data_IF_655596371013
#
_entry.id   IF_655596371013
#
_cell.length_a   1.000
_cell.length_b   1.000
_cell.length_c   1.000
_cell.angle_alpha   90.00
_cell.angle_beta   90.00
_cell.angle_gamma   90.00
#
_symmetry.space_group_name_H-M   'P 1'
#
loop_
_entity.id
_entity.type
_entity.pdbx_description
1 polymer ?
#
# COMPACT_ATOMS: atom_id res chain seq x y z
N UNK A 1 15.91 53.89 -40.75
CA UNK A 1 15.80 53.02 -41.31
C UNK A 1 15.83 51.59 -40.27
N UNK A 2 15.03 50.55 -40.53
CA UNK A 2 14.62 49.93 -39.23
C UNK A 2 14.44 48.59 -38.36
N UNK A 3 14.87 48.79 -37.02
CA UNK A 3 15.14 47.73 -36.09
C UNK A 3 14.10 46.92 -36.18
N UNK A 4 14.73 45.44 -36.40
CA UNK A 4 14.12 44.24 -36.42
C UNK A 4 12.97 44.23 -35.66
N UNK A 5 11.51 43.64 -36.18
CA UNK A 5 10.53 42.87 -35.56
C UNK A 5 11.06 41.32 -35.01
N UNK A 6 11.07 41.23 -34.22
CA UNK A 6 10.89 39.71 -33.58
C UNK A 6 9.67 38.66 -34.14
N UNK A 7 9.28 38.24 -34.72
CA UNK A 7 7.78 37.79 -35.17
C UNK A 7 7.86 36.44 -34.00
N UNK A 8 6.85 36.75 -33.22
CA UNK A 8 6.73 35.71 -31.74
C UNK A 8 5.85 34.54 -32.56
N UNK A 9 6.23 33.45 -32.51
CA UNK A 9 5.33 32.59 -32.52
C UNK A 9 3.89 32.15 -31.55
N UNK A 10 2.66 32.64 -32.46
CA UNK A 10 1.58 32.03 -30.99
C UNK A 10 1.69 30.97 -30.15
N UNK A 11 2.52 30.17 -30.36
CA UNK A 11 2.66 28.35 -29.64
C UNK A 11 3.20 28.54 -28.31
N UNK A 12 4.13 29.45 -27.83
CA UNK A 12 4.84 29.32 -25.96
C UNK A 12 3.52 29.87 -25.43
N UNK A 13 3.46 28.58 -24.61
CA UNK A 13 2.62 29.01 -23.24
C UNK A 13 3.15 29.98 -22.26
N UNK A 14 2.38 30.75 -22.13
CA UNK A 14 2.39 31.78 -21.22
C UNK A 14 3.53 31.97 -19.53
N UNK A 15 2.15 30.64 -19.43
CA UNK A 15 1.98 30.52 -17.61
C UNK A 15 2.62 29.29 -17.38
N UNK A 16 3.09 28.56 -16.38
CA UNK A 16 3.63 27.11 -15.75
C UNK A 16 2.08 25.88 -15.90
N UNK A 17 1.24 26.51 -15.84
CA UNK A 17 -0.39 25.34 -15.74
C UNK A 17 -0.60 25.38 -17.40
N UNK A 18 -0.19 26.56 -18.28
CA UNK A 18 -0.37 25.96 -19.32
C UNK A 18 0.64 25.15 -20.14
N UNK A 19 1.86 24.80 -19.46
CA UNK A 19 2.83 24.19 -19.73
C UNK A 19 2.38 22.54 -19.24
N UNK A 20 1.68 22.77 -18.23
CA UNK A 20 1.36 21.10 -17.39
C UNK A 20 0.09 20.80 -18.16
N UNK A 21 -0.76 21.57 -18.96
CA UNK A 21 -2.15 20.86 -19.73
C UNK A 21 -1.64 20.29 -20.59
N UNK A 22 -0.38 21.25 -21.50
CA UNK A 22 0.43 20.73 -22.82
C UNK A 22 0.75 19.38 -22.67
N UNK A 23 1.63 19.33 -21.52
CA UNK A 23 2.43 17.97 -21.52
C UNK A 23 1.53 16.97 -21.07
N UNK A 24 0.38 16.96 -20.22
CA UNK A 24 -1.19 16.18 -19.96
C UNK A 24 -1.76 15.81 -21.31
N UNK A 25 -1.79 16.57 -22.37
CA UNK A 25 -2.09 16.63 -23.65
C UNK A 25 -1.45 15.85 -24.53
N UNK A 26 -0.37 16.33 -24.58
CA UNK A 26 0.61 15.32 -25.35
C UNK A 26 1.02 13.95 -24.58
N UNK A 27 0.95 13.36 -23.31
CA UNK A 27 0.88 12.42 -22.69
C UNK A 27 -0.56 11.27 -23.21
N UNK A 28 -1.70 11.88 -23.10
CA UNK A 28 -3.04 11.83 -23.81
C UNK A 28 -2.74 11.08 -25.04
N UNK A 29 -2.05 11.81 -26.36
CA UNK A 29 -1.94 11.45 -27.29
C UNK A 29 -1.19 10.33 -27.64
N UNK A 30 -0.15 10.10 -27.03
CA UNK A 30 1.17 9.48 -26.66
C UNK A 30 0.21 7.91 -26.52
N UNK A 31 -0.39 8.11 -25.25
CA UNK A 31 -1.35 6.55 -25.00
C UNK A 31 -1.87 6.43 -26.29
N UNK A 32 -2.59 7.11 -26.96
CA UNK A 32 -3.89 6.81 -27.71
C UNK A 32 -2.90 5.58 -29.24
N UNK A 33 -1.61 6.44 -29.28
CA UNK A 33 -1.20 6.69 -30.66
C UNK A 33 -0.49 4.67 -30.42
N UNK A 34 -0.10 5.03 -28.78
CA UNK A 34 0.78 3.20 -28.67
C UNK A 34 -0.54 2.14 -28.40
N UNK A 35 -1.95 3.13 -28.16
CA UNK A 35 -2.80 1.74 -28.21
C UNK A 35 -2.99 1.37 -29.71
N UNK A 36 -2.98 2.47 -30.57
CA UNK A 36 -3.49 1.88 -32.03
C UNK A 36 -2.52 1.00 -33.03
N UNK A 37 -0.60 1.21 -32.40
CA UNK A 37 0.05 0.69 -32.66
C UNK A 37 0.22 -0.76 -32.16
N UNK A 38 -0.48 -1.22 -31.46
CA UNK A 38 -0.56 -2.46 -30.17
C UNK A 38 -1.77 -3.26 -31.03
N UNK A 39 -3.18 -2.94 -31.58
CA UNK A 39 -3.78 -3.23 -32.20
C UNK A 39 -3.92 -3.40 -33.81
N UNK A 40 -2.22 -2.51 -34.31
CA UNK A 40 -1.91 -3.21 -35.84
C UNK A 40 -1.42 -4.28 -35.95
N UNK A 41 -0.37 -4.46 -34.67
CA UNK A 41 0.48 -5.95 -34.67
C UNK A 41 -0.11 -7.12 -34.63
N UNK A 42 -1.55 -7.05 -34.22
CA UNK A 42 -2.32 -8.79 -34.06
C UNK A 42 -2.96 -9.05 -34.91
N UNK A 43 -2.62 -8.34 -36.14
CA UNK A 43 -3.31 -9.04 -37.39
C UNK A 43 -1.87 -9.30 -39.12
N UNK A 44 -1.26 -9.76 -38.10
CA UNK A 44 -0.48 -10.73 -38.98
C UNK A 44 -0.22 -12.27 -38.40
N UNK A 45 -0.61 -12.46 -38.45
CA UNK A 45 -0.70 -14.29 -38.63
C UNK A 45 -2.17 -15.24 -38.42
N UNK A 46 -2.71 -14.75 -39.66
CA UNK A 46 -3.82 -16.33 -39.85
C UNK A 46 -4.58 -15.95 -41.17
N UNK A 47 -4.00 -16.01 -42.19
CA UNK A 47 -5.16 -16.46 -43.44
C UNK A 47 -3.93 -17.84 -44.31
N UNK A 48 -5.14 -18.94 -44.65
CA UNK A 48 -4.86 -19.90 -45.57
C UNK A 48 -6.29 -20.53 -45.46
N UNK A 49 -7.07 -20.20 -46.05
CA UNK A 49 -8.32 -21.06 -46.74
C UNK A 49 -9.74 -20.43 -46.88
N UNK A 50 -9.16 -19.91 -48.12
CA UNK A 50 -10.60 -20.20 -48.91
C UNK A 50 -11.98 -19.12 -48.69
N UNK A 51 -12.14 -18.34 -49.65
CA UNK A 51 -13.53 -18.53 -50.95
C UNK A 51 -15.20 -18.75 -49.97
N UNK A 52 -15.81 -17.73 -50.42
CA UNK A 52 -16.25 -16.63 -51.59
C UNK A 52 -17.10 -15.89 -51.32
N UNK A 53 -17.65 -14.52 -52.12
CA UNK A 53 -19.12 -13.84 -52.58
C UNK A 53 -19.84 -13.28 -51.58
N UNK A 54 -20.57 -12.75 -52.05
CA UNK A 54 -20.17 -11.41 -52.61
C UNK A 54 -21.63 -10.37 -52.50
N UNK A 55 -21.46 -8.79 -52.42
CA UNK A 55 -23.11 -8.11 -52.62
C UNK A 55 -23.65 -8.03 -51.46
N UNK A 56 -23.69 -6.87 -50.48
CA UNK A 56 -23.84 -5.22 -51.21
C UNK A 56 -25.76 -5.27 -50.95
N UNK A 57 -25.42 -4.77 -49.46
CA UNK A 57 -26.92 -3.36 -49.80
C UNK A 57 -26.86 -2.57 -48.38
N UNK A 58 -27.09 -1.06 -48.62
CA UNK A 58 -27.23 -0.28 -47.28
C UNK A 58 -28.00 0.14 -46.84
N UNK A 59 -28.48 0.67 -45.69
CA UNK A 59 -28.80 1.80 -45.29
C UNK A 59 -30.27 1.37 -44.87
N UNK A 60 -30.64 1.93 -43.62
CA UNK A 60 -31.83 1.86 -43.09
C UNK A 60 -31.60 1.83 -41.50
N UNK A 61 -31.25 2.30 -40.51
CA UNK A 61 -31.80 2.51 -39.45
C UNK A 61 -32.30 3.96 -38.59
N UNK A 62 -33.44 3.47 -38.62
CA UNK A 62 -34.23 4.51 -38.15
C UNK A 62 -34.71 4.47 -36.22
N UNK A 63 -34.53 5.24 -35.45
CA UNK A 63 -34.53 4.72 -33.66
C UNK A 63 -36.03 4.47 -33.65
N UNK A 64 -35.69 3.12 -32.87
CA UNK A 64 -37.14 2.58 -32.13
C UNK A 64 -37.03 2.73 -30.56
N UNK A 65 -37.63 3.44 -29.89
CA UNK A 65 -37.55 3.13 -28.87
C UNK A 65 -38.09 1.84 -27.90
N UNK A 66 -36.65 2.03 -26.74
CA UNK A 66 -36.74 0.52 -25.69
C UNK A 66 -38.15 0.91 -25.26
N UNK A 67 -39.50 1.03 -25.53
CA UNK A 67 -40.84 0.95 -23.80
C UNK A 67 -41.94 -0.25 -25.32
N UNK A 68 -41.77 -1.18 -24.87
CA UNK A 68 -42.65 -2.12 -25.30
C UNK A 68 -42.34 -3.34 -25.92
N UNK A 69 -42.31 -4.62 -24.38
CA UNK A 69 -41.88 -6.01 -25.06
C UNK A 69 -41.23 -6.38 -23.74
N UNK A 70 -42.10 -6.78 -22.79
CA UNK A 70 -41.97 -7.45 -21.46
C UNK A 70 -43.32 -7.93 -20.78
N UNK A 71 -44.20 -8.85 -21.84
CA UNK A 71 -44.88 -9.64 -21.08
C UNK A 71 -43.92 -11.30 -22.00
N UNK A 72 -44.17 -12.14 -20.82
CA UNK A 72 -44.16 -13.56 -20.85
C UNK A 72 -42.94 -14.63 -21.67
N UNK A 73 -41.82 -14.84 -20.68
CA UNK A 73 -41.53 -16.41 -20.92
C UNK A 73 -40.71 -16.31 -19.77
N UNK A 74 -41.00 -17.42 -19.01
CA UNK A 74 -40.16 -17.95 -17.88
C UNK A 74 -39.38 -18.59 -18.42
N UNK A 75 -38.33 -18.26 -17.69
CA UNK A 75 -36.53 -19.23 -17.34
C UNK A 75 -35.37 -18.69 -17.17
N UNK A 76 -35.07 -19.29 -15.78
CA UNK A 76 -33.83 -18.84 -15.13
C UNK A 76 -32.98 -17.45 -14.75
N UNK A 77 -33.61 -17.54 -13.62
CA UNK A 77 -32.82 -16.94 -12.50
C UNK A 77 -31.15 -17.19 -12.82
N UNK A 78 -30.75 -15.95 -13.82
CA UNK A 78 -28.95 -15.93 -13.74
C UNK A 78 -29.08 -15.60 -12.47
N UNK A 79 -28.78 -16.62 -10.96
CA UNK A 79 -27.45 -16.44 -9.96
C UNK A 79 -26.81 -15.40 -10.32
N UNK A 80 -26.51 -14.38 -9.96
CA UNK A 80 -25.43 -13.70 -9.84
C UNK A 80 -24.71 -14.19 -9.31
N UNK A 81 -23.69 -14.99 -9.56
CA UNK A 81 -22.55 -16.07 -8.66
C UNK A 81 -21.56 -14.77 -8.85
N UNK A 82 -21.52 -14.26 -7.86
CA UNK A 82 -20.35 -13.51 -7.28
C UNK A 82 -19.61 -14.20 -7.09
N UNK A 83 -18.24 -14.45 -7.31
CA UNK A 83 -16.86 -15.04 -7.29
C UNK A 83 -16.46 -14.78 -5.87
N UNK A 84 -16.11 -15.77 -5.05
CA UNK A 84 -15.93 -15.30 -3.79
C UNK A 84 -14.35 -14.59 -4.02
N UNK A 85 -14.58 -13.58 -3.30
CA UNK A 85 -14.02 -12.58 -2.85
C UNK A 85 -12.53 -13.62 -2.16
N UNK A 86 -11.26 -13.25 -3.30
CA UNK A 86 -10.09 -13.51 -2.92
C UNK A 86 -9.76 -12.86 -1.12
N UNK A 87 -9.66 -13.60 0.18
CA UNK A 87 -8.55 -13.27 1.24
C UNK A 87 -7.42 -12.55 1.62
N UNK A 88 -7.77 -11.57 2.33
CA UNK A 88 -6.55 -10.89 2.41
C UNK A 88 -6.25 -10.58 3.82
N UNK A 89 -4.94 -10.93 4.29
CA UNK A 89 -4.44 -10.42 5.81
C UNK A 89 -3.40 -9.84 5.58
N UNK A 90 -4.49 -8.42 6.29
CA UNK A 90 -3.31 -7.48 6.31
C UNK A 90 -2.66 -7.47 7.24
N UNK A 91 -1.74 -7.37 7.41
CA UNK A 91 -0.92 -7.13 8.68
C UNK A 91 0.15 -5.80 8.86
N UNK A 92 -0.19 -5.07 9.89
CA UNK A 92 0.46 -3.64 9.92
C UNK A 92 0.50 -3.62 11.72
N UNK A 93 1.88 -2.77 11.62
CA UNK A 93 1.87 -2.48 13.43
C UNK A 93 0.56 -2.27 14.09
N UNK A 94 0.39 -1.12 13.30
CA UNK A 94 -0.95 -0.63 14.20
C UNK A 94 -2.56 -1.33 13.77
N UNK A 95 -3.46 -1.48 14.15
CA UNK A 95 -4.78 -1.39 13.37
C UNK A 95 -5.20 0.06 13.37
N UNK A 96 -6.67 -0.05 12.29
CA UNK A 96 -6.91 1.23 12.10
C UNK A 96 -7.47 1.64 12.90
N UNK A 97 -7.79 1.93 13.86
CA UNK A 97 -9.04 1.73 15.46
C UNK A 97 -8.02 2.64 16.52
N UNK A 98 -8.63 3.36 16.97
CA UNK A 98 -7.86 4.34 18.13
C UNK A 98 -9.12 3.41 19.38
N UNK A 99 -8.76 2.50 20.38
CA UNK A 99 -9.66 1.66 21.32
C UNK A 99 -9.04 2.31 22.82
N UNK A 100 -10.46 2.89 23.10
CA UNK A 100 -10.32 3.68 24.61
C UNK A 100 -11.42 3.07 25.29
N UNK A 101 -10.95 2.17 26.62
CA UNK A 101 -11.40 1.68 27.94
C UNK A 101 -12.76 2.30 28.46
N UNK A 102 -14.03 2.22 28.33
CA UNK A 102 -14.80 2.66 29.44
C UNK A 102 -15.43 1.57 30.84
N UNK A 103 -14.68 0.64 30.87
CA UNK A 103 -15.04 -0.19 32.13
C UNK A 103 -14.30 -1.77 32.03
N UNK A 104 -14.94 -2.57 32.57
CA UNK A 104 -13.84 -3.96 33.11
C UNK A 104 -14.08 -4.67 32.16
N UNK A 105 -15.20 -4.74 30.77
CA UNK A 105 -15.67 -5.17 29.62
C UNK A 105 -15.84 -4.26 28.16
N UNK A 106 -15.90 -3.25 28.53
CA UNK A 106 -16.32 -2.24 27.42
C UNK A 106 -15.36 -1.39 27.05
N UNK A 107 -15.12 -1.56 25.72
CA UNK A 107 -14.28 -0.88 24.67
C UNK A 107 -15.07 0.46 24.07
N UNK A 108 -14.24 1.57 23.26
CA UNK A 108 -15.40 2.65 22.56
C UNK A 108 -13.64 2.67 21.52
N UNK A 109 -14.67 2.39 20.37
CA UNK A 109 -13.37 2.31 19.14
C UNK A 109 -14.20 3.08 18.00
N UNK A 110 -12.77 3.97 17.90
CA UNK A 110 -13.08 5.48 16.77
C UNK A 110 -12.28 5.01 15.33
N UNK A 111 -12.65 4.92 14.69
CA UNK A 111 -11.62 4.24 13.03
C UNK A 111 -10.81 5.37 12.99
N UNK A 112 -9.50 5.29 12.67
CA UNK A 112 -8.12 6.11 12.72
C UNK A 112 -8.11 6.13 11.02
N UNK A 113 -8.30 7.83 10.50
CA UNK A 113 -7.84 7.97 8.85
C UNK A 113 -6.21 8.17 9.02
N UNK A 114 -5.98 7.35 8.59
CA UNK A 114 -4.53 6.95 8.15
C UNK A 114 -3.98 6.85 6.68
N UNK A 115 -3.07 7.50 6.01
CA UNK A 115 -2.36 6.89 4.52
C UNK A 115 -2.58 5.62 4.38
N UNK A 116 -1.83 4.41 4.82
CA UNK A 116 -2.36 3.56 4.76
C UNK A 116 -4.13 2.81 4.51
N UNK A 117 -4.63 3.25 5.91
CA UNK A 117 -6.31 2.63 5.99
C UNK A 117 -7.16 3.71 4.74
N UNK A 118 -6.97 4.71 4.25
CA UNK A 118 -7.42 5.38 3.31
C UNK A 118 -6.90 4.57 1.95
N UNK A 119 -5.69 3.90 1.76
CA UNK A 119 -5.85 3.19 0.32
C UNK A 119 -6.39 1.84 0.65
N UNK A 120 -6.29 1.11 1.43
CA UNK A 120 -6.75 0.27 1.87
C UNK A 120 -7.81 -0.07 1.74
N UNK A 121 -8.99 1.60 2.19
CA UNK A 121 -10.44 0.94 2.38
C UNK A 121 -11.13 1.06 0.54
N UNK A 122 -10.22 1.44 0.19
CA UNK A 122 -10.15 1.36 -1.64
C UNK A 122 -10.65 -0.39 -2.30
N UNK A 123 -10.27 -1.10 -1.53
CA UNK A 123 -10.31 -2.56 -1.92
C UNK A 123 -11.61 -2.97 -1.62
N UNK A 124 -12.43 -2.54 -2.83
CA UNK A 124 -14.00 -3.83 -2.75
C UNK A 124 -13.87 -5.17 -2.91
N UNK A 125 -12.59 -4.95 -3.66
CA UNK A 125 -12.60 -6.74 -4.38
C UNK A 125 -12.05 -7.86 -3.67
N UNK A 126 -11.43 -7.72 -2.47
CA UNK A 126 -11.26 -8.15 -1.22
C UNK A 126 -12.13 -8.42 -0.02
N UNK A 127 -12.22 -9.76 0.60
CA UNK A 127 -12.51 -9.75 2.00
C UNK A 127 -11.31 -9.44 3.09
N UNK A 128 -10.95 -8.02 2.90
CA UNK A 128 -9.51 -7.59 3.88
C UNK A 128 -10.32 -7.70 5.50
N UNK A 129 -8.96 -8.41 6.14
CA UNK A 129 -8.87 -8.38 7.47
C UNK A 129 -7.51 -7.72 7.84
N UNK A 130 -7.59 -6.98 9.10
CA UNK A 130 -6.83 -6.50 9.56
C UNK A 130 -5.62 -6.87 10.75
N UNK A 131 -5.08 -7.18 10.51
CA UNK A 131 -4.03 -7.78 12.08
C UNK A 131 -3.09 -6.35 12.53
N UNK A 132 -3.18 -6.30 13.65
CA UNK A 132 -2.35 -5.05 14.51
C UNK A 132 -2.24 -5.07 15.92
N UNK A 133 -1.31 -4.29 16.28
CA UNK A 133 -1.96 -4.07 17.78
C UNK A 133 -2.59 -2.45 18.13
N UNK A 134 -3.49 -2.65 18.94
CA UNK A 134 -4.23 -1.98 18.99
C UNK A 134 -4.14 -0.38 19.85
N UNK A 135 -3.07 -0.14 19.90
CA UNK A 135 -2.37 1.01 20.35
C UNK A 135 -2.52 1.01 21.80
N UNK A 136 -2.90 -0.01 22.81
CA UNK A 136 -3.28 -0.21 24.07
C UNK A 136 -2.82 -1.48 24.76
N UNK A 137 -2.14 -0.88 26.01
CA UNK A 137 -2.16 -2.17 27.00
C UNK A 137 -3.26 -2.80 27.99
N UNK A 138 -3.34 -4.45 27.44
CA UNK A 138 -4.51 -4.24 27.90
C UNK A 138 -4.02 -6.04 28.82
N UNK A 139 -3.85 -5.87 29.96
CA UNK A 139 -2.95 -7.08 30.75
C UNK A 139 -4.23 -8.32 31.56
N UNK A 140 -5.51 -8.05 31.16
CA UNK A 140 -6.14 -8.86 31.65
C UNK A 140 -6.86 -9.75 30.55
N UNK A 141 -7.68 -10.64 30.75
CA UNK A 141 -7.95 -12.09 29.69
C UNK A 141 -9.42 -11.42 29.34
N UNK A 142 -10.09 -10.69 30.04
CA UNK A 142 -11.44 -10.18 30.19
C UNK A 142 -11.56 -9.19 29.20
N UNK A 143 -10.29 -8.08 29.71
CA UNK A 143 -10.28 -6.87 28.39
C UNK A 143 -10.21 -7.29 27.12
N UNK A 144 -9.33 -8.30 26.96
CA UNK A 144 -8.47 -8.97 25.80
C UNK A 144 -9.62 -9.67 25.40
N UNK A 145 -10.58 -10.81 25.50
CA UNK A 145 -12.07 -11.23 24.74
C UNK A 145 -12.93 -9.96 24.40
N UNK A 146 -13.00 -8.84 25.52
CA UNK A 146 -14.16 -8.12 25.12
C UNK A 146 -13.38 -7.22 23.74
N UNK A 147 -11.99 -6.71 24.16
CA UNK A 147 -11.59 -5.85 22.88
C UNK A 147 -11.80 -6.95 21.46
N UNK A 148 -11.36 -8.31 21.67
CA UNK A 148 -11.40 -8.54 20.50
C UNK A 148 -12.49 -8.72 19.58
N UNK A 149 -13.39 -9.08 20.61
CA UNK A 149 -15.14 -9.14 20.30
C UNK A 149 -15.48 -7.89 19.47
N UNK A 150 -15.49 -6.54 19.89
CA UNK A 150 -15.59 -5.02 19.35
C UNK A 150 -14.59 -4.98 18.30
N UNK A 151 -13.52 -5.33 17.87
CA UNK A 151 -12.81 -5.06 16.86
C UNK A 151 -13.27 -6.45 15.78
N UNK A 152 -13.60 -7.13 15.94
CA UNK A 152 -14.21 -8.30 14.89
C UNK A 152 -15.45 -7.91 14.35
N UNK A 153 -15.99 -6.98 15.10
CA UNK A 153 -17.13 -6.30 14.22
C UNK A 153 -16.48 -5.04 12.87
N UNK A 154 -15.41 -5.05 12.89
CA UNK A 154 -14.74 -4.01 12.12
C UNK A 154 -13.58 -4.77 11.47
N UNK A 155 -13.66 -6.09 11.28
CA UNK A 155 -12.68 -6.50 10.66
C UNK A 155 -11.23 -6.62 10.85
N UNK A 156 -11.29 -6.31 12.26
CA UNK A 156 -9.92 -6.58 13.18
C UNK A 156 -9.72 -7.51 13.76
N UNK A 157 -8.32 -7.89 14.33
CA UNK A 157 -7.96 -8.93 14.83
C UNK A 157 -6.59 -8.06 15.82
N UNK A 158 -7.09 -8.13 17.10
CA UNK A 158 -5.94 -7.61 17.64
C UNK A 158 -4.39 -8.45 18.09
N UNK A 159 -3.43 -7.86 17.82
CA UNK A 159 -2.07 -8.08 18.50
C UNK A 159 -1.58 -7.70 19.97
N UNK A 160 -1.98 -8.36 20.90
CA UNK A 160 -1.74 -7.95 22.12
C UNK A 160 0.02 -8.21 22.24
N UNK A 161 0.29 -7.13 22.43
CA UNK A 161 1.64 -6.58 23.24
C UNK A 161 1.95 -5.66 24.76
N UNK A 162 2.79 -6.53 25.50
CA UNK A 162 3.32 -6.50 26.67
C UNK A 162 3.94 -4.76 27.09
N UNK A 163 4.14 -4.24 27.55
CA UNK A 163 4.74 -3.09 27.97
C UNK A 163 6.02 -2.80 27.57
N UNK A 164 6.68 -4.01 28.34
CA UNK A 164 8.23 -4.11 27.92
C UNK A 164 8.22 -4.22 26.50
N UNK A 165 7.38 -5.23 25.84
CA UNK A 165 7.56 -5.75 24.31
C UNK A 165 7.87 -4.17 23.47
N UNK A 166 6.54 -3.20 24.00
CA UNK A 166 6.42 -2.68 23.39
C UNK A 166 8.05 -1.21 23.58
N UNK A 167 8.07 -1.12 24.30
CA UNK A 167 9.48 -0.36 24.95
C UNK A 167 10.61 -1.09 23.86
N UNK A 168 10.54 -2.07 24.03
CA UNK A 168 12.20 -2.82 23.27
C UNK A 168 11.84 -2.60 21.86
N UNK A 169 10.87 -3.34 21.28
CA UNK A 169 10.19 -3.61 20.00
C UNK A 169 9.81 -1.69 19.62
N UNK A 170 9.09 -1.44 20.09
CA UNK A 170 8.47 -0.48 19.29
C UNK A 170 9.22 0.88 19.20
N UNK A 171 9.34 1.06 20.36
CA UNK A 171 9.84 2.79 20.80
C UNK A 171 11.88 2.53 20.55
N UNK A 172 12.40 1.33 21.46
CA UNK A 172 13.81 1.08 21.05
C UNK A 172 14.07 0.75 19.85
N UNK A 173 14.01 -0.47 19.18
CA UNK A 173 13.77 -0.65 17.92
C UNK A 173 13.53 -0.61 16.46
N UNK A 174 12.24 0.04 16.87
CA UNK A 174 11.37 0.63 15.35
C UNK A 174 12.00 1.82 15.30
N UNK A 175 11.66 2.51 16.19
CA UNK A 175 11.57 4.16 16.72
C UNK A 175 13.07 4.72 16.71
N UNK A 176 13.89 4.42 17.39
CA UNK A 176 14.81 4.66 17.30
C UNK A 176 15.98 4.21 16.81
N UNK A 177 15.90 3.18 16.19
CA UNK A 177 16.79 2.20 15.29
C UNK A 177 16.67 2.32 13.58
N UNK A 178 15.72 1.48 13.26
CA UNK A 178 15.04 1.09 12.09
C UNK A 178 14.88 2.91 11.65
N UNK A 179 14.17 3.12 11.96
CA UNK A 179 13.44 4.41 11.28
C UNK A 179 14.48 5.75 11.16
N UNK A 180 15.12 6.23 12.20
CA UNK A 180 15.95 7.01 11.97
C UNK A 180 17.04 6.75 10.84
N UNK A 181 17.64 5.62 10.56
CA UNK A 181 18.46 4.75 9.30
C UNK A 181 17.89 5.08 8.42
N UNK A 182 16.45 4.52 8.43
CA UNK A 182 16.12 4.42 6.88
C UNK A 182 15.80 5.86 6.39
N UNK A 183 15.45 6.97 7.41
CA UNK A 183 15.66 8.53 6.81
C UNK A 183 16.95 9.15 6.50
N UNK A 184 17.77 7.94 6.64
CA UNK A 184 19.41 8.63 6.91
C UNK A 184 20.12 9.40 7.52
N UNK A 185 19.53 9.66 8.71
CA UNK A 185 19.62 9.85 10.04
C UNK A 185 20.72 8.94 10.63
N UNK A 186 21.58 9.66 11.21
CA UNK A 186 22.94 8.80 12.30
C UNK A 186 21.60 7.89 12.93
N UNK A 187 22.41 6.64 13.53
CA UNK A 187 21.88 6.23 14.90
C UNK A 187 22.21 7.00 15.92
N UNK A 188 21.52 6.92 17.14
CA UNK A 188 21.71 7.47 18.10
C UNK A 188 23.19 7.15 19.04
N UNK A 189 23.95 8.16 18.96
CA UNK A 189 25.00 7.58 19.77
C UNK A 189 24.72 6.47 21.22
N UNK A 190 25.85 5.98 21.26
CA UNK A 190 24.87 4.97 22.21
C UNK A 190 25.73 6.53 23.48
N UNK A 191 25.13 6.83 24.41
CA UNK A 191 25.41 7.31 25.77
C UNK A 191 25.79 6.04 26.46
N UNK A 192 27.29 6.09 26.71
CA UNK A 192 27.76 4.82 27.16
C UNK A 192 27.51 5.14 29.07
N UNK A 193 26.79 6.20 29.63
CA UNK A 193 26.49 6.56 30.75
C UNK A 193 25.11 6.62 30.99
N UNK A 194 24.10 6.00 30.92
CA UNK A 194 22.65 5.85 31.61
C UNK A 194 21.76 5.03 30.86
N UNK A 195 21.87 3.66 31.16
CA UNK A 195 20.65 2.70 31.73
C UNK A 195 19.97 2.44 30.69
N UNK A 196 19.75 1.28 29.89
CA UNK A 196 18.99 0.41 29.81
C UNK A 196 18.59 0.14 28.32
N UNK A 197 19.32 -1.31 28.08
CA UNK A 197 19.11 -2.46 26.77
C UNK A 197 20.20 -1.82 25.54
N UNK A 198 20.66 -2.99 25.13
CA UNK A 198 21.80 -3.22 24.32
C UNK A 198 20.84 -3.79 22.82
N UNK A 199 21.74 -2.91 22.18
CA UNK A 199 21.31 -3.68 20.27
C UNK A 199 20.42 -4.70 20.41
N UNK A 200 21.18 -5.77 21.32
CA UNK A 200 20.68 -6.97 21.06
C UNK A 200 19.43 -7.79 21.29
N UNK A 201 19.05 -7.17 22.73
CA UNK A 201 18.14 -6.70 23.38
C UNK A 201 16.45 -6.46 22.60
N UNK A 202 17.00 -5.07 22.32
CA UNK A 202 16.10 -4.50 21.58
C UNK A 202 15.51 -5.62 20.23
N UNK A 203 16.57 -5.95 19.23
CA UNK A 203 16.31 -6.63 18.39
C UNK A 203 15.72 -7.74 18.56
N UNK A 204 16.17 -8.86 19.31
CA UNK A 204 15.40 -9.89 20.28
C UNK A 204 13.71 -9.38 20.55
N UNK A 205 13.69 -8.77 21.28
CA UNK A 205 12.12 -8.01 21.56
C UNK A 205 11.52 -7.90 20.09
N UNK A 206 12.33 -7.16 19.02
CA UNK A 206 12.09 -7.06 17.65
C UNK A 206 11.43 -8.59 17.24
N UNK A 207 11.81 -9.69 17.25
CA UNK A 207 12.05 -10.66 16.38
C UNK A 207 11.13 -11.10 17.47
N UNK A 208 11.00 -11.15 18.94
CA UNK A 208 9.87 -11.81 19.72
C UNK A 208 8.26 -11.26 19.08
N UNK A 209 8.35 -9.82 18.89
CA UNK A 209 6.97 -9.37 18.40
C UNK A 209 6.94 -9.82 17.21
N UNK A 210 7.92 -9.83 16.36
CA UNK A 210 7.23 -10.66 14.69
C UNK A 210 6.73 -11.79 14.93
N UNK A 211 7.12 -12.46 15.95
CA UNK A 211 6.30 -13.76 16.28
C UNK A 211 5.24 -13.83 16.70
N UNK A 212 4.62 -12.56 17.62
CA UNK A 212 3.85 -13.13 18.38
C UNK A 212 2.50 -12.47 16.96
N UNK A 213 3.05 -11.62 15.89
CA UNK A 213 2.28 -11.70 14.96
C UNK A 213 2.10 -12.50 14.06
N UNK A 214 3.21 -13.31 14.06
CA UNK A 214 3.26 -14.55 12.93
C UNK A 214 2.04 -15.53 13.41
N UNK A 215 2.33 -15.72 14.84
CA UNK A 215 0.70 -16.93 15.53
C UNK A 215 -0.35 -16.55 15.50
N UNK A 216 -0.79 -14.80 15.44
CA UNK A 216 -1.87 -14.59 15.26
C UNK A 216 -2.42 -14.68 14.05
N UNK A 217 -1.41 -14.75 12.98
CA UNK A 217 -1.87 -14.54 11.30
C UNK A 217 -1.75 -16.35 11.17
N UNK A 218 -1.38 -16.88 11.84
CA UNK A 218 -1.55 -18.29 11.45
C UNK A 218 -2.64 -18.99 12.08
N UNK A 219 -3.07 -18.48 13.79
CA UNK A 219 -4.54 -18.27 13.73
C UNK A 219 -5.40 -18.40 13.24
N UNK A 220 -5.72 -17.45 12.31
CA UNK A 220 -6.76 -16.64 11.47
C UNK A 220 -6.68 -16.62 9.29
N UNK A 221 -5.26 -17.57 9.57
CA UNK A 221 -5.23 -18.18 8.17
C UNK A 221 -5.86 -19.36 7.62
N UNK A 222 -6.62 -19.39 6.16
CA UNK A 222 -6.82 -20.39 5.87
C UNK A 222 -6.35 -20.61 4.62
N UNK A 223 -6.28 -21.58 4.03
CA UNK A 223 -5.55 -21.83 2.87
C UNK A 223 -5.66 -21.10 2.10
N UNK A 224 -4.99 -20.75 0.47
CA UNK A 224 -4.95 -19.86 0.01
C UNK A 224 -5.44 -18.35 0.30
N UNK A 225 -5.01 -18.05 1.47
CA UNK A 225 -4.95 -16.56 2.12
C UNK A 225 -3.70 -15.90 1.59
N UNK A 226 -4.20 -14.86 1.15
CA UNK A 226 -2.68 -13.76 1.41
C UNK A 226 -2.76 -12.86 2.21
N UNK A 227 -1.33 -12.93 2.97
CA UNK A 227 -1.31 -11.70 3.82
C UNK A 227 -0.17 -11.72 2.99
N UNK A 228 -0.50 -10.00 3.57
CA UNK A 228 0.50 -8.66 3.10
C UNK A 228 1.03 -7.72 4.16
N UNK A 229 1.73 -8.03 4.30
CA UNK A 229 2.54 -7.32 5.43
C UNK A 229 3.08 -6.41 5.25
N UNK A 230 3.07 -5.15 6.33
CA UNK A 230 3.39 -3.82 6.47
C UNK A 230 4.58 -3.04 7.14
N UNK A 231 5.48 -2.10 6.32
CA UNK A 231 6.22 -1.75 6.59
C UNK A 231 7.50 -2.06 7.91
N UNK A 232 8.35 -1.22 8.12
CA UNK A 232 9.50 -1.63 8.83
C UNK A 232 9.71 -2.52 9.97
N UNK A 233 8.28 -1.98 10.71
CA UNK A 233 7.95 -2.89 11.95
C UNK A 233 7.99 -4.19 11.85
N UNK A 234 7.52 -5.18 10.59
CA UNK A 234 7.27 -6.29 10.22
C UNK A 234 8.17 -6.98 9.62
N UNK A 235 10.04 -6.61 9.41
CA UNK A 235 10.40 -6.95 8.36
C UNK A 235 11.34 -8.37 8.90
N UNK A 236 10.79 -9.02 9.98
CA UNK A 236 10.85 -10.12 10.25
C UNK A 236 9.88 -11.36 10.18
N UNK A 237 8.90 -10.67 10.21
CA UNK A 237 7.83 -11.71 9.71
C UNK A 237 7.72 -12.32 9.12
N UNK A 238 7.69 -12.15 7.67
CA UNK A 238 7.83 -12.83 6.32
C UNK A 238 8.85 -14.11 6.98
N UNK A 239 9.58 -14.10 7.47
CA UNK A 239 10.29 -15.29 7.50
C UNK A 239 9.43 -16.26 8.45
N UNK A 240 9.07 -15.69 9.66
CA UNK A 240 8.24 -16.30 11.09
C UNK A 240 7.13 -16.62 10.36
N UNK A 241 6.07 -16.57 9.39
CA UNK A 241 5.28 -17.06 8.54
C UNK A 241 5.47 -18.11 7.97
N UNK A 242 6.71 -18.19 7.15
CA UNK A 242 7.38 -19.25 6.10
C UNK A 242 7.76 -20.44 6.89
N UNK A 243 8.49 -19.71 7.79
CA UNK A 243 9.01 -21.22 8.71
C UNK A 243 8.06 -22.00 9.50
N UNK A 244 6.81 -21.89 9.50
CA UNK A 244 5.94 -22.56 9.96
C UNK A 244 5.00 -23.48 8.86
N UNK A 245 4.64 -21.94 7.58
CA UNK A 245 4.01 -22.74 6.69
C UNK A 245 4.70 -22.76 5.27
N UNK A 246 5.50 -23.07 4.56
CA UNK A 246 6.22 -22.36 3.46
C UNK A 246 5.68 -22.22 2.23
N UNK A 247 4.16 -22.35 2.27
CA UNK A 247 3.41 -22.24 1.14
C UNK A 247 2.26 -21.22 1.33
N UNK A 248 2.45 -20.40 2.07
CA UNK A 248 1.69 -19.00 2.15
C UNK A 248 2.00 -18.35 1.39
N UNK A 249 1.35 -17.54 0.98
CA UNK A 249 1.65 -16.40 0.09
C UNK A 249 1.97 -14.92 0.81
N UNK A 250 2.75 -14.66 0.61
CA UNK A 250 3.16 -13.64 1.95
C UNK A 250 3.92 -12.21 0.72
N UNK A 251 3.27 -11.43 0.53
CA UNK A 251 3.63 -10.13 0.04
C UNK A 251 4.54 -9.07 1.46
N UNK A 252 5.32 -8.45 1.23
CA UNK A 252 5.79 -7.43 2.11
C UNK A 252 6.23 -5.62 1.25
N UNK A 253 5.48 -4.98 2.15
CA UNK A 253 5.67 -3.14 1.56
C UNK A 253 6.12 -2.43 2.39
N UNK A 254 6.82 -2.00 1.83
CA UNK A 254 7.77 -0.43 3.10
C UNK A 254 6.91 0.49 2.60
N UNK A 255 6.99 1.35 3.58
CA UNK A 255 5.89 2.66 3.55
C UNK A 255 7.38 3.61 3.65
N UNK A 256 8.38 3.54 4.57
CA UNK A 256 9.53 4.45 4.02
C UNK A 256 10.11 4.47 3.15
N UNK A 257 11.52 5.50 2.75
CA UNK A 257 12.52 4.77 2.13
C UNK A 257 13.24 3.39 2.44
N UNK A 258 13.86 3.14 1.37
CA UNK A 258 14.89 1.99 2.20
C UNK A 258 16.03 2.96 1.87
N UNK A 259 17.21 2.64 2.09
CA UNK A 259 18.64 3.37 2.44
C UNK A 259 18.84 2.39 1.79
N UNK A 260 20.38 3.52 1.17
CA UNK A 260 21.58 2.59 0.29
C UNK A 260 22.17 1.55 1.20
N UNK A 261 22.71 0.75 0.25
CA UNK A 261 23.96 -0.06 0.90
C UNK A 261 24.74 0.06 1.89
N UNK A 262 25.28 1.67 2.00
CA UNK A 262 26.19 1.88 2.47
C UNK A 262 25.60 2.30 4.20
N UNK A 263 24.29 2.77 4.00
CA UNK A 263 23.83 3.02 5.26
C UNK A 263 22.70 1.60 5.68
N UNK A 264 22.41 0.71 5.21
CA UNK A 264 21.88 -0.20 6.15
C UNK A 264 22.79 -1.10 6.51
N UNK A 265 24.31 -1.01 6.06
CA UNK A 265 25.17 -1.91 6.71
C UNK A 265 26.01 -1.47 8.27
N UNK A 266 25.37 -0.03 8.50
CA UNK A 266 25.46 0.03 9.83
C UNK A 266 24.71 -0.82 10.90
N UNK A 267 23.16 -1.17 10.41
CA UNK A 267 22.69 -2.45 11.14
C UNK A 267 23.32 -3.38 11.72
N UNK A 268 23.73 -3.83 13.10
CA UNK A 268 24.03 -5.11 13.20
C UNK A 268 23.57 -6.10 13.01
N UNK A 269 21.87 -6.21 12.74
CA UNK A 269 21.41 -7.32 12.54
C UNK A 269 20.86 -7.23 10.69
N UNK A 270 21.53 -6.39 10.48
CA UNK A 270 21.55 -5.80 8.72
C UNK A 270 21.46 -7.75 7.91
N UNK A 271 22.17 -8.07 8.52
CA UNK A 271 21.72 -9.51 7.50
C UNK A 271 20.30 -10.42 7.89
N UNK A 272 20.04 -10.59 8.91
CA UNK A 272 18.68 -10.92 9.68
C UNK A 272 17.54 -10.58 9.15
N UNK A 273 17.67 -9.55 9.03
CA UNK A 273 16.42 -8.33 8.01
C UNK A 273 16.06 -8.32 6.63
N UNK A 274 17.38 -8.26 5.95
CA UNK A 274 17.80 -8.71 4.57
C UNK A 274 17.18 -10.40 4.49
N UNK A 275 17.02 -10.91 4.94
CA UNK A 275 16.69 -12.54 4.72
C UNK A 275 15.66 -12.64 5.14
N UNK A 276 15.04 -12.02 6.32
CA UNK A 276 13.54 -12.47 6.49
C UNK A 276 12.70 -11.54 5.45
N UNK A 277 13.06 -10.53 5.01
CA UNK A 277 12.31 -9.64 4.26
C UNK A 277 11.84 -10.58 2.40
N UNK A 278 13.34 -11.35 2.39
CA UNK A 278 13.35 -12.33 1.04
C UNK A 278 12.73 -13.29 1.22
N UNK A 279 12.34 -13.83 3.14
CA UNK A 279 11.28 -14.72 2.36
C UNK A 279 10.18 -14.81 1.71
N UNK A 280 9.33 -13.36 1.76
CA UNK A 280 8.72 -12.86 1.19
C UNK A 280 8.51 -13.70 -0.23
N UNK A 281 7.01 -13.90 -0.91
CA UNK A 281 7.27 -13.79 -2.26
C UNK A 281 7.07 -12.51 -3.10
N UNK A 282 6.85 -11.25 -2.54
CA UNK A 282 7.07 -10.02 -3.50
C UNK A 282 7.67 -9.05 -2.29
N UNK A 283 8.17 -8.42 -2.66
CA UNK A 283 8.49 -7.33 -2.25
C UNK A 283 8.77 -5.92 -2.86
N UNK A 284 7.87 -5.00 -1.87
CA UNK A 284 6.95 -3.87 -2.51
C UNK A 284 7.79 -2.55 -2.05
N UNK A 285 8.08 -1.93 -2.82
CA UNK A 285 8.47 0.01 -2.49
C UNK A 285 7.43 0.69 -3.30
N UNK A 286 7.49 2.12 -2.62
CA UNK A 286 7.02 3.20 -3.04
C UNK A 286 7.49 3.74 -4.34
N UNK A 287 9.09 3.60 -4.86
CA UNK A 287 10.06 4.17 -5.97
C UNK A 287 11.01 3.26 -6.54
N UNK A 288 11.05 2.83 -7.69
CA UNK A 288 11.94 2.78 -8.31
C UNK A 288 13.70 2.62 -7.72
N UNK A 289 14.10 3.58 -7.07
CA UNK A 289 15.42 3.69 -6.36
C UNK A 289 15.38 3.25 -4.56
N UNK A 290 14.07 3.10 -4.47
CA UNK A 290 14.27 2.31 -3.02
C UNK A 290 13.91 0.69 -3.55
N UNK A 291 13.65 -0.09 -4.31
CA UNK A 291 13.70 -1.17 -4.54
C UNK A 291 15.26 -1.66 -5.13
N UNK A 292 15.77 -0.34 -6.14
CA UNK A 292 17.17 -0.93 -6.00
C UNK A 292 18.68 -0.87 -5.35
N UNK A 293 17.97 0.14 -3.78
CA UNK A 293 18.34 -0.12 -3.29
C UNK A 293 18.55 -1.05 -1.94
N UNK A 294 17.53 -1.59 -1.87
CA UNK A 294 16.74 -3.59 -1.72
C UNK A 294 17.89 -4.11 -2.56
N UNK A 295 17.82 -4.57 -3.44
CA UNK A 295 18.51 -5.43 -4.00
C UNK A 295 20.10 -5.33 -4.44
N UNK A 296 20.89 -3.73 -4.41
CA UNK A 296 21.81 -3.51 -3.93
C UNK A 296 22.59 -4.03 -2.09
N UNK A 297 21.51 -3.52 -1.27
CA UNK A 297 21.95 -4.50 -0.34
C UNK A 297 21.90 -5.58 -0.07
N UNK A 298 21.10 -6.45 -0.63
CA UNK A 298 21.33 -7.93 -0.51
C UNK A 298 22.27 -8.75 -1.79
N UNK A 299 22.64 -7.73 -2.36
CA UNK A 299 24.10 -8.33 -3.42
C UNK A 299 25.42 -8.10 -2.44
N UNK A 300 25.40 -7.08 -1.67
CA UNK A 300 26.34 -6.34 -1.29
C UNK A 300 27.03 -6.86 -0.07
N UNK A 301 25.60 -7.17 0.67
CA UNK A 301 25.78 -7.73 2.19
C UNK A 301 25.61 -9.10 2.19
N UNK A 302 24.65 -9.44 1.45
CA UNK A 302 24.24 -11.35 1.58
C UNK A 302 25.12 -12.04 0.35
N UNK A 303 25.29 -11.66 -0.83
CA UNK A 303 26.45 -11.78 -1.70
C UNK A 303 25.64 -12.66 -2.50
N UNK A 304 23.94 -12.23 -3.16
CA UNK A 304 23.32 -13.21 -3.52
C UNK A 304 23.08 -12.24 -4.81
N UNK A 305 22.58 -13.05 -5.58
CA UNK A 305 22.30 -12.10 -7.17
C UNK A 305 20.97 -11.59 -7.23
N UNK A 306 21.22 -10.02 -7.30
CA UNK A 306 20.51 -9.59 -8.06
C UNK A 306 19.78 -8.69 -9.61
N UNK A 307 18.80 -9.22 -9.84
CA UNK A 307 18.55 -8.94 -10.83
C UNK A 307 17.33 -8.43 -11.35
N UNK A 308 17.11 -7.15 -12.00
CA UNK A 308 16.13 -6.30 -12.42
C UNK A 308 14.54 -6.91 -11.87
N UNK A 309 14.32 -8.01 -12.03
CA UNK A 309 12.88 -8.29 -11.66
C UNK A 309 13.01 -8.72 -9.89
N UNK A 310 14.21 -9.01 -9.24
CA UNK A 310 14.48 -8.72 -7.62
C UNK A 310 15.75 -9.78 -7.42
N UNK A 311 15.62 -10.39 -6.16
CA UNK A 311 16.90 -11.08 -5.45
C UNK A 311 16.61 -12.37 -5.73
N UNK A 312 17.82 -13.34 -6.44
CA UNK A 312 17.66 -14.70 -6.14
C UNK A 312 18.77 -15.53 -5.33
N UNK A 313 17.62 -15.99 -5.03
CA UNK A 313 18.37 -17.29 -3.61
C UNK A 313 18.25 -18.28 -3.93
N UNK A 314 19.30 -19.11 -3.91
CA UNK A 314 19.36 -20.92 -4.33
C UNK A 314 18.27 -21.27 -5.02
N UNK A 315 17.77 -21.09 -6.07
CA UNK A 315 16.70 -21.12 -7.39
C UNK A 315 15.65 -20.48 -6.74
N UNK A 316 15.12 -19.50 -5.73
CA UNK A 316 13.91 -18.96 -5.89
C UNK A 316 14.37 -17.87 -5.57
N UNK A 317 13.65 -17.49 -6.81
CA UNK A 317 13.59 -15.39 -7.26
C UNK A 317 12.39 -14.92 -5.97
N UNK A 318 13.03 -14.08 -5.58
CA UNK A 318 11.99 -13.09 -4.78
C UNK A 318 11.78 -11.74 -5.62
N UNK A 319 10.42 -11.61 -6.16
CA UNK A 319 10.20 -10.89 -7.07
C UNK A 319 10.22 -8.95 -5.94
N UNK A 320 11.18 -7.99 -6.30
CA UNK A 320 10.97 -6.48 -6.20
C UNK A 320 10.60 -5.68 -7.02
N UNK A 321 9.35 -4.71 -6.63
CA UNK A 321 9.05 -4.08 -7.38
C UNK A 321 8.66 -2.87 -6.88
N UNK A 322 8.45 -1.71 -7.99
CA UNK A 322 7.85 -0.16 -7.20
C UNK A 322 6.81 -0.57 -7.37
N UNK A 323 5.38 -0.28 -6.68
CA UNK A 323 3.91 0.31 -6.11
C UNK A 323 4.09 1.87 -5.74
N UNK A 324 3.80 3.31 -6.44
CA UNK A 324 3.17 4.06 -5.98
C UNK A 324 2.17 4.15 -5.49
N UNK A 325 2.02 4.50 -3.79
CA UNK A 325 0.52 4.48 -2.74
C UNK A 325 -0.17 5.47 -3.47
N UNK A 326 -1.16 5.40 -4.16
CA UNK A 326 -2.52 6.28 -4.00
C UNK A 326 -3.36 6.97 -2.94
N UNK A 327 -4.15 7.74 -3.35
CA UNK A 327 -5.30 7.52 -2.27
C UNK A 327 -6.48 7.96 -3.08
N UNK A 328 -7.94 7.76 -2.18
CA UNK A 328 -9.01 7.39 -2.94
C UNK A 328 -9.08 9.09 -3.31
N UNK A 329 -9.29 9.55 -4.33
CA UNK A 329 -9.35 10.79 -4.33
C UNK A 329 -10.56 11.28 -4.81
N UNK A 330 -11.90 10.55 -5.10
CA UNK A 330 -12.65 10.29 -5.28
C UNK A 330 -13.19 10.93 -3.79
N UNK A 331 -12.75 10.37 -2.91
CA UNK A 331 -13.60 10.56 -1.82
C UNK A 331 -13.19 11.82 -1.16
N UNK A 332 -12.42 12.73 -1.33
CA UNK A 332 -12.04 13.81 -1.12
C UNK A 332 -12.71 15.09 -2.14
N UNK A 333 -12.85 14.52 -3.31
CA UNK A 333 -14.14 15.28 -3.81
C UNK A 333 -15.29 15.44 -3.55
N UNK A 334 -15.80 13.88 -3.30
CA UNK A 334 -17.10 14.13 -2.36
C UNK A 334 -17.46 14.45 -1.37
N UNK A 335 -16.39 14.60 -0.57
CA UNK A 335 -16.00 15.10 0.86
C UNK A 335 -16.38 16.77 0.65
N UNK A 336 -15.95 17.14 -0.03
CA UNK A 336 -15.84 18.96 -0.47
C UNK A 336 -17.75 19.17 -0.39
N UNK A 337 -18.15 18.54 -1.30
CA UNK A 337 -19.60 18.40 -1.42
C UNK A 337 -20.65 18.75 -0.34
N UNK A 338 -19.88 17.66 0.68
CA UNK A 338 -20.54 18.15 2.10
C UNK A 338 -21.30 19.40 2.63
N UNK A 339 -22.41 20.02 3.53
CA UNK A 339 -22.44 20.96 3.37
C UNK A 339 -21.79 21.88 4.63
N UNK A 340 -21.71 20.52 5.94
CA UNK A 340 -20.54 20.99 6.61
C UNK A 340 -19.01 21.29 6.15
N UNK A 341 -19.07 21.12 5.37
CA UNK A 341 -17.47 21.45 5.04
C UNK A 341 -17.36 22.30 3.87
N UNK A 342 -18.86 22.90 3.37
CA UNK A 342 -18.61 23.84 2.63
C UNK A 342 -18.67 25.05 3.47
N UNK A 343 -19.66 24.92 4.99
CA UNK A 343 -19.58 25.95 5.49
C UNK A 343 -18.30 26.04 6.50
N UNK A 344 -17.58 25.03 6.56
CA UNK A 344 -16.02 25.04 7.00
C UNK A 344 -15.09 26.36 6.10
N UNK A 345 -15.50 25.94 4.89
CA UNK A 345 -14.51 26.41 3.69
C UNK A 345 -14.67 27.71 3.85
N UNK A 346 -16.33 28.34 4.00
CA UNK A 346 -16.93 29.58 4.09
C UNK A 346 -16.41 30.35 5.29
N UNK A 347 -16.15 29.89 6.34
CA UNK A 347 -15.85 30.24 7.65
C UNK A 347 -14.19 30.98 7.81
N UNK A 348 -13.58 29.68 7.20
CA UNK A 348 -11.95 29.26 7.18
C UNK A 348 -11.68 31.28 6.11
N UNK A 349 -12.95 31.40 4.66
CA UNK A 349 -12.56 32.35 4.03
C UNK A 349 -12.54 34.07 4.55
N UNK A 350 -13.17 33.78 5.00
CA UNK A 350 -14.13 35.13 5.94
C UNK A 350 -12.49 35.32 6.87
N UNK A 351 -12.71 34.43 7.74
CA UNK A 351 -11.55 34.49 8.91
C UNK A 351 -9.88 35.02 8.35
N UNK A 352 -9.57 34.25 7.16
CA UNK A 352 -8.63 34.31 6.60
C UNK A 352 -8.62 34.98 5.27
N UNK A 353 -9.69 36.71 4.93
CA UNK A 353 -9.81 37.40 4.05
C UNK A 353 -8.36 38.25 4.05
N UNK A 354 -8.00 38.30 3.37
CA UNK A 354 -6.81 39.40 2.68
C UNK A 354 -5.63 38.77 2.28
N UNK A 355 -5.19 37.43 3.37
CA UNK A 355 -4.44 36.66 3.37
C UNK A 355 -4.18 35.33 2.97
N UNK A 356 -2.70 34.98 2.73
CA UNK A 356 -2.46 33.79 2.02
C UNK A 356 -2.20 32.81 3.33
N UNK A 357 -2.77 31.78 3.40
CA UNK A 357 -2.70 30.63 4.41
C UNK A 357 -1.57 29.39 3.93
N UNK A 358 -0.85 29.61 4.58
CA UNK A 358 -0.05 27.82 4.62
C UNK A 358 -0.32 27.02 5.36
N UNK A 359 -0.39 25.54 4.99
CA UNK A 359 -1.07 24.46 5.89
C UNK A 359 -0.18 23.57 5.19
N UNK A 360 0.56 22.96 6.70
CA UNK A 360 1.17 22.10 6.77
C UNK A 360 0.58 20.43 7.70
N UNK A 361 0.51 19.75 6.82
CA UNK A 361 0.34 18.57 8.22
C UNK A 361 1.44 17.47 8.56
N UNK A 362 1.71 17.57 9.72
CA UNK A 362 2.52 16.98 10.56
C UNK A 362 1.92 15.30 10.46
N UNK A 363 2.71 14.32 9.44
CA UNK A 363 2.00 12.98 9.85
C UNK A 363 2.50 12.01 10.96
#
# INVERSE_FOLDING_TARGET
MPGSKCNVDPATPKSRTERLLKERNLRKLNRVFNLNEKAGDSMRDAELFSNDSALSEAENWAPLNEEELSEGVDGYERQDQRLPKQRLLVVANRLPVSAVRQGKDSWQLEISVGGLVSALLGLKEFDARWIGWAGVNVPDEIGQEALTKALAEKKCIPVFLDEDTVHQYYNGYCNNIIWPLFHYLGLPQEDRLATTRSFQSQFDAYKKANQMFADVVHKHYEEGDVVWCHDYHLMFLPRCLKEKNSNIKVGWFLHTPFPSSEIHRMLPSRRDLLESVLAADLVGFHTYDYARHFVSACTRILGLEGTPEGVENQGKLTRVAAFPIGIDSDRFIRALELPQVQDHIKELKERFAGRKVGASFTA
#
